data_IF_006273186855
#
_entry.id   IF_006273186855
#
_cell.length_a   1.000
_cell.length_b   1.000
_cell.length_c   1.000
_cell.angle_alpha   90.00
_cell.angle_beta   90.00
_cell.angle_gamma   90.00
#
_symmetry.space_group_name_H-M   'P 1'
#
loop_
_entity.id
_entity.type
_entity.pdbx_description
1 polymer ?
#
# COMPACT_ATOMS: atom_id res chain seq x y z
N UNK A 1 16.29 14.58 -7.48
CA UNK A 1 16.06 13.66 -5.94
C UNK A 1 15.94 14.45 -4.75
N UNK A 2 14.94 13.91 -4.10
CA UNK A 2 14.91 14.63 -2.71
C UNK A 2 15.57 13.74 -1.40
N UNK A 3 15.65 14.71 -0.81
CA UNK A 3 16.17 14.27 0.89
C UNK A 3 15.38 14.97 1.59
N UNK A 4 15.28 14.08 2.47
CA UNK A 4 14.78 14.74 4.24
C UNK A 4 15.94 15.89 5.11
N UNK A 5 15.19 17.34 5.11
CA UNK A 5 15.55 17.63 6.64
C UNK A 5 16.55 16.80 7.60
N UNK A 6 17.78 17.24 8.12
CA UNK A 6 18.45 16.53 9.24
C UNK A 6 17.47 16.17 10.64
N UNK A 7 16.70 15.18 10.99
CA UNK A 7 16.20 15.08 12.48
C UNK A 7 16.78 14.71 14.08
N UNK A 8 16.02 15.31 14.61
CA UNK A 8 16.76 14.86 15.88
C UNK A 8 16.81 13.45 16.47
N UNK A 9 15.47 13.16 16.35
CA UNK A 9 14.67 11.56 16.04
C UNK A 9 16.06 9.99 15.78
N UNK A 10 16.29 11.07 14.24
CA UNK A 10 17.35 10.00 13.41
C UNK A 10 18.73 10.50 14.02
N UNK A 11 19.12 10.67 14.87
CA UNK A 11 20.33 11.01 15.13
C UNK A 11 20.89 12.33 13.84
N UNK A 12 20.51 13.29 14.24
CA UNK A 12 20.23 14.17 12.42
C UNK A 12 20.80 13.91 11.54
N UNK A 13 20.89 12.90 11.17
CA UNK A 13 20.57 11.87 9.74
C UNK A 13 19.76 12.40 8.98
N UNK A 14 19.96 12.72 8.00
CA UNK A 14 19.21 12.94 6.54
C UNK A 14 18.99 11.82 5.22
N UNK A 15 17.48 11.27 5.30
CA UNK A 15 17.20 10.30 4.50
C UNK A 15 16.73 10.50 3.23
N UNK A 16 17.40 9.77 1.92
CA UNK A 16 16.82 9.98 0.62
C UNK A 16 15.29 9.20 0.66
N UNK A 17 14.38 10.23 -0.02
CA UNK A 17 13.07 10.39 -0.39
C UNK A 17 13.00 9.86 -1.78
N UNK A 18 13.13 8.41 -2.03
CA UNK A 18 12.46 8.02 -4.06
C UNK A 18 11.61 8.10 -4.34
N UNK A 19 11.43 8.83 -5.39
CA UNK A 19 10.04 8.91 -6.22
C UNK A 19 11.01 8.53 -7.63
N UNK A 20 9.73 8.64 -8.25
CA UNK A 20 10.17 7.80 -9.75
C UNK A 20 9.62 8.29 -10.45
N UNK A 21 10.12 8.76 -11.77
CA UNK A 21 9.93 9.89 -12.37
C UNK A 21 9.73 9.01 -14.28
N UNK A 22 8.88 7.82 -13.88
CA UNK A 22 8.30 7.17 -15.08
C UNK A 22 7.06 6.83 -15.59
N UNK A 23 6.69 6.75 -16.60
CA UNK A 23 5.42 5.93 -16.73
C UNK A 23 5.06 5.21 -15.61
N UNK A 24 3.68 5.83 -15.23
CA UNK A 24 2.98 4.74 -14.02
C UNK A 24 3.66 5.43 -12.79
N UNK A 25 4.92 6.22 -12.78
CA UNK A 25 5.44 6.51 -11.92
C UNK A 25 5.77 5.62 -10.63
N UNK A 26 5.47 5.91 -9.39
CA UNK A 26 5.79 4.72 -7.82
C UNK A 26 5.21 3.43 -8.21
N UNK A 27 4.41 3.68 -8.80
CA UNK A 27 3.92 1.76 -9.13
C UNK A 27 4.49 1.29 -9.80
N UNK A 28 5.44 1.29 -10.78
CA UNK A 28 6.48 0.63 -11.44
C UNK A 28 7.59 0.27 -10.70
N UNK A 29 8.33 0.87 -9.75
CA UNK A 29 9.38 0.56 -8.55
C UNK A 29 9.03 0.22 -7.11
N UNK A 30 7.43 0.28 -7.22
CA UNK A 30 7.63 -0.20 -5.55
C UNK A 30 7.62 -1.70 -5.45
N UNK A 31 7.52 -1.89 -3.66
CA UNK A 31 7.42 -3.47 -3.40
C UNK A 31 6.07 -4.14 -3.95
N UNK A 32 5.84 -3.98 -4.80
CA UNK A 32 5.05 -4.52 -5.25
C UNK A 32 3.51 -5.51 -3.98
N UNK A 33 3.35 -4.63 -2.62
CA UNK A 33 2.71 -4.94 -1.67
C UNK A 33 1.66 -4.29 -2.02
N UNK A 34 0.43 -5.08 -1.80
CA UNK A 34 -0.84 -4.77 -1.99
C UNK A 34 -1.68 -4.50 -0.63
N UNK A 35 -1.74 -3.74 0.18
CA UNK A 35 -2.32 -3.72 1.71
C UNK A 35 -3.15 -2.66 1.61
N UNK A 36 -4.40 -2.73 2.25
CA UNK A 36 -5.35 -1.87 2.15
C UNK A 36 -5.15 -1.23 4.02
N UNK A 37 -5.52 -0.26 4.16
CA UNK A 37 -5.57 0.61 5.23
C UNK A 37 -6.50 -0.39 6.22
N UNK A 38 -6.57 0.47 7.99
CA UNK A 38 -7.56 0.27 8.60
C UNK A 38 -8.74 0.90 8.80
N UNK A 39 -9.83 0.24 8.86
CA UNK A 39 -11.25 1.06 9.47
C UNK A 39 -10.89 2.49 9.69
N UNK A 40 -10.46 2.21 10.80
CA UNK A 40 -9.83 3.64 11.76
C UNK A 40 -9.00 4.40 10.95
N UNK A 41 -8.38 4.52 9.86
CA UNK A 41 -7.21 5.13 9.61
C UNK A 41 -8.66 6.05 8.18
N UNK A 42 -9.51 5.41 8.00
CA UNK A 42 -10.41 6.10 6.95
C UNK A 42 -11.34 6.85 7.71
N UNK A 43 -11.87 6.15 9.10
CA UNK A 43 -13.08 7.31 9.60
C UNK A 43 -12.07 8.20 10.61
N UNK A 44 -10.62 8.38 10.43
CA UNK A 44 -10.16 9.94 11.05
C UNK A 44 -10.26 10.47 10.01
N UNK A 45 -10.33 10.77 8.67
CA UNK A 45 -10.34 11.14 7.65
C UNK A 45 -11.99 11.58 7.64
N UNK A 46 -12.38 12.84 8.39
CA UNK A 46 -13.55 13.47 8.18
C UNK A 46 -14.22 13.94 7.88
N UNK A 47 -13.82 13.81 6.78
CA UNK A 47 -14.28 13.97 5.08
C UNK A 47 -14.96 12.60 4.24
N UNK A 48 -14.21 11.41 4.44
CA UNK A 48 -15.08 10.48 3.87
C UNK A 48 -14.82 9.22 4.84
N UNK A 49 -15.56 8.51 5.23
CA UNK A 49 -16.13 7.30 5.78
C UNK A 49 -15.89 5.95 5.18
N UNK A 50 -15.24 4.95 5.81
CA UNK A 50 -15.00 3.44 5.65
C UNK A 50 -16.41 2.95 4.13
N UNK A 51 -17.28 3.42 4.50
CA UNK A 51 -18.39 2.06 4.08
C UNK A 51 -18.69 3.26 2.95
N UNK A 52 -18.32 4.78 2.85
CA UNK A 52 -18.47 5.61 1.32
C UNK A 52 -17.25 4.67 0.72
N UNK A 53 -16.10 4.35 0.99
CA UNK A 53 -15.04 3.94 0.36
C UNK A 53 -15.50 2.55 -0.31
N UNK A 54 -15.90 1.99 0.39
CA UNK A 54 -15.96 0.48 0.12
C UNK A 54 -16.18 0.08 -1.23
N UNK A 55 -17.21 1.20 -1.81
CA UNK A 55 -17.57 0.42 -3.39
C UNK A 55 -16.61 0.80 -4.42
N UNK A 56 -15.77 1.43 -4.14
CA UNK A 56 -14.19 1.64 -4.76
C UNK A 56 -13.03 0.96 -5.19
N UNK A 57 -13.16 -0.36 -4.05
CA UNK A 57 -11.84 -1.44 -3.82
C UNK A 57 -12.24 -2.20 -4.91
N UNK A 58 -13.52 -2.64 -5.09
CA UNK A 58 -13.74 -4.05 -6.19
C UNK A 58 -13.03 -3.15 -7.80
N UNK A 59 -12.67 -2.16 -7.77
CA UNK A 59 -12.64 -1.21 -8.94
C UNK A 59 -11.29 -1.09 -9.42
N UNK A 60 -10.37 -1.00 -8.14
CA UNK A 60 -8.60 -0.91 -7.76
C UNK A 60 -8.08 -2.16 -8.12
N UNK A 61 -8.65 -3.20 -7.57
CA UNK A 61 -8.51 -4.50 -7.32
C UNK A 61 -9.16 -5.50 -7.68
N UNK A 62 -8.36 -6.48 -8.70
CA UNK A 62 -9.15 -7.77 -9.06
C UNK A 62 -8.45 -8.67 -8.63
N UNK A 63 -8.85 -9.75 -7.78
CA UNK A 63 -7.93 -11.16 -7.14
C UNK A 63 -8.29 -12.05 -8.31
N UNK A 64 -6.69 -12.50 -9.50
CA UNK A 64 -6.49 -13.17 -10.20
C UNK A 64 -6.43 -14.71 -9.23
N UNK A 65 -7.53 -15.54 -9.05
CA UNK A 65 -7.18 -16.76 -8.51
C UNK A 65 -6.45 -17.70 -9.55
N UNK A 66 -5.00 -17.98 -9.63
CA UNK A 66 -5.00 -18.90 -10.88
C UNK A 66 -5.19 -20.26 -10.36
N UNK A 67 -5.80 -20.96 -11.79
CA UNK A 67 -6.73 -21.81 -11.62
C UNK A 67 -5.67 -23.01 -10.97
N UNK A 68 -4.39 -22.78 -11.52
CA UNK A 68 -3.23 -23.73 -11.39
C UNK A 68 -2.68 -23.86 -9.91
N UNK A 69 -3.01 -22.59 -9.22
CA UNK A 69 -2.38 -22.83 -7.73
C UNK A 69 -3.51 -23.83 -6.81
N UNK A 70 -3.69 -24.72 -7.20
CA UNK A 70 -4.41 -25.33 -6.31
C UNK A 70 -3.46 -25.24 -4.74
N UNK A 71 -4.67 -24.42 -3.96
CA UNK A 71 -4.31 -23.85 -2.73
C UNK A 71 -3.82 -25.21 -1.95
N UNK A 72 -3.40 -25.58 -1.66
CA UNK A 72 -2.69 -27.36 -1.04
C UNK A 72 -3.30 -26.93 0.53
N UNK A 73 -4.74 -27.60 0.65
CA UNK A 73 -5.10 -27.49 2.28
C UNK A 73 -3.91 -27.76 3.48
N UNK A 74 -3.51 -27.13 4.03
CA UNK A 74 -2.95 -27.76 5.31
C UNK A 74 -3.91 -28.80 5.87
N UNK A 75 -2.92 -30.36 5.70
CA UNK A 75 -3.04 -30.84 6.05
C UNK A 75 -3.49 -31.26 7.73
N UNK A 76 -4.81 -31.33 8.16
CA UNK A 76 -5.04 -31.46 9.18
C UNK A 76 -4.44 -33.17 9.57
N UNK A 77 -2.97 -32.70 10.68
CA UNK A 77 -2.42 -33.69 11.52
C UNK A 77 -3.38 -34.17 12.99
#
# INVERSE_FOLDING_TARGET
>A
DYTSIPRPGLNSCSIDVQRVHMLRGCTSHNGMVYTRGSVDDYNHFTAVTWDCLLSYFPKVHTMSIDPHTQFMPPERK
#
